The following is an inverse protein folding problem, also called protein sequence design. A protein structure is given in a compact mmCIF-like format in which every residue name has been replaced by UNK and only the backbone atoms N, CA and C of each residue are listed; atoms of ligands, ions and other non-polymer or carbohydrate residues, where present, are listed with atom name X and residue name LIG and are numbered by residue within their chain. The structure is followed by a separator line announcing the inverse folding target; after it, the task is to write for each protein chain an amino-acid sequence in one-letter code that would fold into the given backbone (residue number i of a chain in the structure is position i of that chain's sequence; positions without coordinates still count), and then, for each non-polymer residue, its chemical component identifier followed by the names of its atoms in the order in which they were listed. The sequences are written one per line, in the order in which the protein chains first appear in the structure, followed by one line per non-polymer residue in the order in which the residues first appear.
data_IF_312555129664
#
_entry.id   IF_312555129664
#
_cell.length_a   1.000
_cell.length_b   1.000
_cell.length_c   1.000
_cell.angle_alpha   90.00
_cell.angle_beta   90.00
_cell.angle_gamma   90.00
#
_symmetry.space_group_name_H-M   'P 1'
#
loop_
_entity.id
_entity.type
_entity.pdbx_description
1 polymer ?
#
# COMPACT_ATOMS: atom_id res chain seq x y z
N UNK A 1 -21.39 31.48 -20.19
CA UNK A 1 -21.64 30.20 -20.14
C UNK A 1 -19.60 30.11 -19.68
N UNK A 2 -19.46 30.42 -18.37
CA UNK A 2 -17.96 30.54 -17.72
C UNK A 2 -17.92 29.56 -16.93
N UNK A 3 -17.20 28.45 -17.57
CA UNK A 3 -16.72 26.66 -17.14
C UNK A 3 -15.73 27.62 -15.88
N UNK A 4 -16.45 27.60 -14.86
CA UNK A 4 -15.22 27.12 -13.58
C UNK A 4 -14.45 26.09 -14.26
N UNK A 5 -13.98 26.22 -14.20
CA UNK A 5 -12.22 25.70 -14.31
C UNK A 5 -11.88 26.05 -12.87
N UNK A 6 -12.48 25.56 -11.69
CA UNK A 6 -11.96 25.12 -10.48
C UNK A 6 -10.82 25.17 -10.93
N UNK A 7 -9.18 25.45 -10.36
CA UNK A 7 -8.19 25.55 -10.23
C UNK A 7 -7.63 24.69 -10.50
N UNK A 8 -6.97 23.48 -11.16
CA UNK A 8 -6.37 22.15 -10.55
C UNK A 8 -5.27 22.74 -10.05
N UNK A 9 -5.49 22.27 -9.05
CA UNK A 9 -4.56 22.55 -7.34
C UNK A 9 -3.67 21.76 -8.40
N UNK A 10 -2.13 22.05 -8.15
CA UNK A 10 -1.31 21.57 -8.74
C UNK A 10 -1.08 19.91 -8.76
N UNK A 11 -0.93 19.63 -10.28
CA UNK A 11 -0.54 18.66 -10.47
C UNK A 11 0.54 17.95 -9.49
N UNK A 12 -0.05 17.36 -8.71
CA UNK A 12 1.04 17.16 -7.25
C UNK A 12 0.65 16.92 -6.13
N UNK A 13 0.20 15.75 -5.96
CA UNK A 13 -0.10 15.48 -4.20
C UNK A 13 -0.81 15.37 -3.46
N UNK A 14 -2.50 14.84 -3.85
CA UNK A 14 -3.58 14.86 -2.87
C UNK A 14 -3.82 13.61 -2.80
N UNK A 15 -5.04 13.17 -1.63
CA UNK A 15 -5.09 12.01 -1.45
C UNK A 15 -6.77 11.68 -1.94
N UNK A 16 -6.64 11.96 -3.32
CA UNK A 16 -8.38 12.56 -4.04
C UNK A 16 -9.52 11.80 -3.66
N UNK A 17 -9.33 10.53 -3.60
CA UNK A 17 -10.08 9.35 -3.06
C UNK A 17 -10.37 9.26 -1.19
N UNK A 18 -9.52 9.84 -0.97
CA UNK A 18 -10.21 10.16 0.91
C UNK A 18 -10.81 11.25 1.13
N UNK A 19 -10.23 12.34 0.02
CA UNK A 19 -10.76 13.68 -0.08
C UNK A 19 -12.74 13.29 -0.24
N UNK A 20 -12.23 13.16 -1.25
CA UNK A 20 -13.77 12.37 -1.89
C UNK A 20 -14.72 11.67 -0.49
N UNK A 21 -14.42 11.09 0.10
CA UNK A 21 -14.77 10.30 0.92
C UNK A 21 -15.46 10.82 2.20
N UNK A 22 -14.13 11.73 3.00
CA UNK A 22 -14.01 12.37 4.02
C UNK A 22 -14.67 13.77 4.00
N UNK A 23 -14.99 14.38 2.45
CA UNK A 23 -15.59 15.38 2.22
C UNK A 23 -14.44 16.86 1.62
N UNK A 24 -13.62 17.05 2.64
CA UNK A 24 -12.28 18.48 2.56
C UNK A 24 -11.24 17.51 2.84
N UNK A 25 -9.74 18.03 2.20
CA UNK A 25 -8.69 17.83 2.32
C UNK A 25 -8.17 18.26 3.84
N UNK A 26 -8.81 19.21 4.61
CA UNK A 26 -8.36 19.19 5.76
C UNK A 26 -9.21 18.56 6.56
N UNK A 27 -10.12 17.62 6.14
CA UNK A 27 -10.38 15.95 7.23
C UNK A 27 -9.54 15.48 8.14
N UNK A 28 -9.45 15.49 9.70
CA UNK A 28 -8.12 14.79 9.81
C UNK A 28 -7.84 13.55 9.48
N UNK A 29 -8.77 12.74 8.87
CA UNK A 29 -8.23 11.52 8.04
C UNK A 29 -7.45 11.74 7.35
N UNK A 30 -7.64 12.84 6.44
CA UNK A 30 -6.82 12.71 5.22
C UNK A 30 -5.59 13.80 5.05
N UNK A 31 -5.44 14.12 6.65
CA UNK A 31 -4.40 14.96 6.76
C UNK A 31 -3.35 13.82 7.84
N UNK A 32 -3.94 13.24 8.28
CA UNK A 32 -3.35 12.17 8.43
C UNK A 32 -2.90 10.81 8.05
N UNK A 33 -3.22 10.98 7.00
CA UNK A 33 -2.49 10.23 5.68
C UNK A 33 -1.36 11.26 4.92
N UNK A 34 -1.75 12.30 4.69
CA UNK A 34 -0.95 13.70 4.00
C UNK A 34 0.63 14.19 4.81
N UNK A 35 0.36 14.03 6.56
CA UNK A 35 1.76 14.23 7.52
C UNK A 35 2.29 12.61 7.38
N UNK A 36 1.56 11.39 6.89
CA UNK A 36 2.33 10.62 7.41
C UNK A 36 3.57 10.73 5.62
N UNK A 37 2.43 10.86 4.63
CA UNK A 37 3.60 11.27 3.34
C UNK A 37 4.60 11.91 3.85
N UNK A 38 4.49 13.49 3.83
CA UNK A 38 5.14 13.98 3.25
C UNK A 38 6.38 14.46 4.29
N UNK A 39 5.86 14.06 6.08
CA UNK A 39 6.74 13.90 6.90
C UNK A 39 7.85 12.67 7.03
N UNK A 40 7.07 11.70 6.63
CA UNK A 40 8.05 10.41 6.67
C UNK A 40 8.49 9.38 5.48
N UNK A 41 7.57 9.29 4.55
CA UNK A 41 7.83 8.98 2.97
C UNK A 41 8.45 9.64 2.56
N UNK A 42 8.41 11.00 1.84
CA UNK A 42 9.02 12.04 0.59
C UNK A 42 10.54 12.28 1.54
N UNK A 43 10.52 12.17 3.18
CA UNK A 43 11.80 12.55 3.75
C UNK A 43 12.87 11.62 3.13
N UNK A 44 12.88 10.76 2.55
CA UNK A 44 13.41 9.46 2.53
C UNK A 44 13.72 9.08 1.01
N UNK A 45 15.23 9.15 0.11
CA UNK A 45 15.21 8.49 -1.23
C UNK A 45 14.37 7.40 -1.44
N UNK A 46 14.23 6.42 -0.45
CA UNK A 46 13.35 5.37 -1.01
C UNK A 46 12.05 5.95 -1.11
N UNK A 47 12.03 6.03 -0.08
CA UNK A 47 10.07 6.97 0.07
C UNK A 47 9.74 7.52 -1.28
N UNK A 48 10.44 8.68 -1.66
CA UNK A 48 10.28 9.82 -2.34
C UNK A 48 10.09 8.86 -3.82
N UNK A 49 11.42 7.91 -4.05
CA UNK A 49 11.04 6.85 -5.30
C UNK A 49 9.71 6.45 -5.31
N UNK A 50 8.96 5.52 -4.41
CA UNK A 50 8.62 4.99 -4.48
C UNK A 50 7.16 5.71 -4.83
N UNK A 51 7.21 7.16 -3.78
CA UNK A 51 5.87 7.96 -4.17
C UNK A 51 6.19 8.63 -5.36
N UNK A 52 6.89 8.58 -6.23
CA UNK A 52 6.73 9.16 -7.94
C UNK A 52 5.77 7.79 -8.73
N UNK A 53 6.76 6.12 -8.70
CA UNK A 53 5.94 5.47 -9.34
C UNK A 53 4.61 5.28 -8.73
N UNK A 54 4.29 4.92 -7.80
CA UNK A 54 2.46 4.88 -6.71
C UNK A 54 1.86 6.32 -7.50
N UNK A 55 2.56 7.38 -7.72
CA UNK A 55 1.67 8.33 -7.66
C UNK A 55 1.50 8.81 -9.16
N UNK A 56 2.32 7.61 -10.55
CA UNK A 56 1.85 7.88 -11.70
C UNK A 56 0.60 6.75 -11.55
N UNK A 57 1.09 6.19 -11.30
CA UNK A 57 -0.10 4.66 -11.19
C UNK A 57 -1.46 5.65 -10.47
N UNK A 58 -1.45 5.56 -9.38
CA UNK A 58 -2.33 6.05 -8.84
C UNK A 58 -3.37 7.59 -9.10
N UNK A 59 -2.75 7.79 -9.96
CA UNK A 59 -3.54 9.55 -10.58
C UNK A 59 -4.11 9.55 -11.63
N UNK A 60 -3.89 8.01 -12.40
CA UNK A 60 -3.89 7.61 -13.86
C UNK A 60 -5.53 7.63 -13.18
N UNK A 61 -6.26 6.62 -12.56
CA UNK A 61 -7.34 6.47 -12.58
C UNK A 61 -8.02 6.77 -11.13
N UNK A 62 -7.51 8.00 -10.18
CA UNK A 62 -7.99 7.97 -8.99
C UNK A 62 -9.50 9.06 -9.18
N UNK A 63 -9.10 10.08 -9.78
CA UNK A 63 -9.56 10.81 -10.24
C UNK A 63 -11.10 10.76 -10.61
N UNK A 64 -11.67 9.84 -11.26
CA UNK A 64 -12.77 8.39 -12.01
C UNK A 64 -13.49 8.20 -10.76
N UNK A 65 -12.52 7.57 -10.04
CA UNK A 65 -13.21 7.07 -8.65
C UNK A 65 -13.29 8.16 -7.56
N UNK A 66 -13.05 9.19 -7.25
CA UNK A 66 -12.78 10.36 -6.50
C UNK A 66 -14.64 10.98 -7.22
N UNK A 67 -14.90 11.22 -8.37
CA UNK A 67 -16.44 11.54 -9.03
C UNK A 67 -17.07 10.91 -8.77
N UNK A 68 -16.69 9.56 -8.91
CA UNK A 68 -18.06 8.86 -8.40
C UNK A 68 -18.34 8.36 -7.29
N UNK A 69 -17.59 8.97 -6.27
CA UNK A 69 -17.67 9.31 -5.20
C UNK A 69 -18.74 10.04 -4.63
N UNK A 70 -18.24 11.52 -5.15
CA UNK A 70 -19.12 12.60 -4.67
C UNK A 70 -20.70 12.32 -5.48
N UNK A 71 -20.64 11.46 -6.30
CA UNK A 71 -22.01 11.15 -6.97
C UNK A 71 -23.12 9.91 -6.50
N UNK A 72 -22.51 9.16 -5.41
CA UNK A 72 -22.70 7.82 -4.64
C UNK A 72 -22.34 7.84 -3.02
N UNK A 73 -23.64 8.48 -2.29
CA UNK A 73 -23.14 8.16 -0.80
C UNK A 73 -22.81 6.69 -0.16
N UNK A 74 -23.79 5.61 -0.99
CA UNK A 74 -22.83 4.77 -0.77
C UNK A 74 -21.81 4.65 -0.92
N UNK A 75 -21.21 4.48 -2.26
CA UNK A 75 -19.96 4.58 -3.02
C UNK A 75 -18.36 5.09 -1.67
N UNK A 76 -19.09 6.27 -1.54
CA UNK A 76 -18.59 7.13 -0.48
C UNK A 76 -18.17 6.40 1.07
N UNK A 77 -19.56 6.27 1.81
CA UNK A 77 -19.44 4.90 2.87
C UNK A 77 -18.67 4.20 2.94
N UNK A 78 -18.93 3.43 1.57
CA UNK A 78 -17.73 1.95 1.25
C UNK A 78 -16.45 2.56 1.50
N UNK A 79 -16.13 3.53 0.77
CA UNK A 79 -14.72 3.89 0.52
C UNK A 79 -13.88 4.55 2.26
N UNK A 80 -15.35 5.19 2.76
CA UNK A 80 -14.93 5.42 3.96
C UNK A 80 -14.58 4.21 5.19
N UNK A 81 -15.50 3.25 4.87
CA UNK A 81 -15.35 1.99 5.79
C UNK A 81 -13.85 1.42 5.49
N UNK A 82 -13.24 1.39 4.34
CA UNK A 82 -12.26 0.62 3.27
C UNK A 82 -10.73 1.72 3.45
N UNK A 83 -11.15 3.03 4.15
CA UNK A 83 -10.00 3.82 5.12
C UNK A 83 -9.65 3.28 6.28
N UNK A 84 -10.33 3.23 7.42
CA UNK A 84 -10.67 3.21 8.43
C UNK A 84 -9.71 2.30 8.76
N UNK A 85 -9.72 1.02 8.77
CA UNK A 85 -8.24 -0.25 8.47
C UNK A 85 -6.72 0.42 8.26
N UNK A 86 -6.95 1.34 7.40
CA UNK A 86 -5.67 1.70 6.68
C UNK A 86 -5.14 2.59 7.48
N UNK A 87 -5.68 3.74 8.30
CA UNK A 87 -5.79 4.78 9.06
C UNK A 87 -5.07 4.26 10.71
N UNK A 88 -5.58 2.71 10.72
CA UNK A 88 -5.40 2.09 12.15
C UNK A 88 -3.63 1.94 11.91
N UNK A 89 -3.11 0.90 10.31
CA UNK A 89 -2.49 0.46 9.81
C UNK A 89 -1.11 1.50 9.79
N UNK A 90 -1.78 2.81 9.36
CA UNK A 90 -1.09 3.77 9.56
C UNK A 90 -0.23 4.14 10.70
N UNK A 91 -0.78 4.69 11.50
CA UNK A 91 -0.11 4.19 13.20
C UNK A 91 1.10 3.03 13.88
N UNK A 92 0.56 2.07 13.21
CA UNK A 92 1.38 1.21 13.19
C UNK A 92 2.74 1.38 13.00
N UNK A 93 2.72 1.68 11.50
CA UNK A 93 3.97 2.48 10.49
C UNK A 93 4.56 3.40 11.23
N UNK A 94 3.92 4.18 11.56
CA UNK A 94 4.50 5.45 12.41
C UNK A 94 5.46 5.20 13.33
N UNK A 95 4.88 3.96 14.22
CA UNK A 95 5.50 3.57 15.34
C UNK A 95 6.50 2.80 14.84
N UNK A 96 7.12 1.92 13.80
CA UNK A 96 8.18 1.17 13.40
C UNK A 96 9.17 2.19 12.93
N UNK A 97 8.81 3.66 12.52
CA UNK A 97 9.21 4.34 12.11
C UNK A 97 9.92 4.86 13.26
N UNK A 98 9.56 5.50 14.24
CA UNK A 98 9.99 6.03 15.15
C UNK A 98 10.63 5.03 15.99
N UNK A 99 10.46 3.51 15.98
CA UNK A 99 11.78 2.67 16.38
C UNK A 99 13.06 3.03 15.59
N UNK A 100 13.12 3.07 14.74
CA UNK A 100 14.61 2.57 13.76
C UNK A 100 14.64 4.23 13.18
N UNK A 101 14.04 5.73 13.70
CA UNK A 101 14.38 6.52 13.71
C UNK A 101 15.93 6.92 13.63
N UNK A 102 17.02 6.25 14.15
CA UNK A 102 18.42 6.10 13.78
C UNK A 102 18.74 6.42 12.44
N UNK A 103 17.88 5.53 11.56
CA UNK A 103 18.62 5.76 10.30
C UNK A 103 16.94 6.05 9.18
N UNK A 104 16.83 6.61 8.28
CA UNK A 104 15.43 7.08 7.87
C UNK A 104 15.28 6.34 7.07
N UNK A 105 16.27 5.47 5.97
CA UNK A 105 16.44 4.45 5.00
C UNK A 105 15.72 3.76 5.11
N UNK A 106 16.58 3.10 6.37
CA UNK A 106 15.64 1.68 6.82
C UNK A 106 14.60 1.53 7.64
N UNK A 107 14.31 2.77 8.27
CA UNK A 107 12.75 2.69 9.00
C UNK A 107 11.64 2.88 7.69
N UNK A 108 11.98 3.68 6.96
CA UNK A 108 11.16 3.58 5.51
C UNK A 108 10.94 2.60 4.88
N UNK A 109 12.14 1.56 4.55
CA UNK A 109 11.80 0.34 4.52
C UNK A 109 11.25 -0.78 5.02
N UNK A 110 11.42 -0.91 6.60
CA UNK A 110 10.70 -1.45 7.64
C UNK A 110 9.09 -0.93 7.39
N UNK A 111 8.94 -0.17 7.36
CA UNK A 111 7.33 0.35 7.31
C UNK A 111 6.80 0.27 6.20
N UNK A 112 7.40 0.21 5.01
CA UNK A 112 6.74 -0.21 3.52
C UNK A 112 6.52 -1.98 3.65
N UNK A 113 7.92 -2.39 4.72
CA UNK A 113 7.26 -4.06 4.61
C UNK A 113 6.06 -4.46 5.41
N UNK A 114 5.86 -3.96 6.62
CA UNK A 114 4.86 -3.82 8.34
C UNK A 114 3.94 -2.98 7.23
N UNK A 115 3.87 -1.97 6.60
CA UNK A 115 2.60 -2.03 5.86
C UNK A 115 1.79 -2.58 4.33
N UNK A 116 2.63 -3.45 4.03
CA UNK A 116 2.74 -4.19 2.78
C UNK A 116 1.71 -5.58 3.81
N UNK A 117 2.56 -5.91 4.69
CA UNK A 117 2.08 -7.23 5.09
C UNK A 117 0.71 -6.81 6.05
N UNK A 118 0.29 -5.45 6.39
CA UNK A 118 -0.96 -5.50 7.30
C UNK A 118 -2.06 -5.14 5.89
N UNK A 119 -1.90 -4.61 4.96
CA UNK A 119 -2.48 -4.39 3.81
C UNK A 119 -2.85 -5.60 2.61
N UNK A 120 -2.10 -6.88 3.34
CA UNK A 120 -2.10 -8.58 2.30
C UNK A 120 -3.54 -8.49 3.50
N UNK A 121 -2.87 -8.49 5.02
CA UNK A 121 -3.71 -9.24 6.05
C UNK A 121 -5.20 -8.57 5.41
N UNK A 122 -5.82 -7.36 5.42
CA UNK A 122 -6.74 -6.56 5.99
C UNK A 122 -7.54 -6.73 4.53
N UNK A 123 -7.03 -6.54 3.47
CA UNK A 123 -8.16 -6.20 1.92
C UNK A 123 -7.46 -7.78 1.01
N UNK A 124 -6.48 -8.46 1.41
CA UNK A 124 -6.07 -9.39 0.24
C UNK A 124 -6.61 -10.65 0.66
N UNK A 125 -6.67 -10.99 2.11
CA UNK A 125 -6.91 -12.56 2.73
C UNK A 125 -8.10 -12.77 2.50
N UNK A 126 -9.37 -11.63 2.27
CA UNK A 126 -10.75 -12.01 2.39
C UNK A 126 -11.38 -12.34 0.85
N UNK A 127 -10.71 -11.76 -0.38
CA UNK A 127 -11.51 -12.76 -1.34
C UNK A 127 -9.73 -13.84 -1.83
N UNK A 128 -8.67 -13.94 -1.25
CA UNK A 128 -8.07 -14.74 -1.30
C UNK A 128 -8.33 -16.44 -0.54
N UNK A 129 -9.30 -16.56 0.63
CA UNK A 129 -10.33 -17.24 1.37
C UNK A 129 -11.02 -17.61 0.44
N UNK A 130 -11.80 -16.57 0.05
CA UNK A 130 -13.21 -17.25 -1.15
C UNK A 130 -12.54 -17.94 -2.09
N UNK A 131 -11.50 -17.71 -2.87
CA UNK A 131 -11.03 -18.10 -3.75
C UNK A 131 -10.19 -19.51 -3.36
N UNK A 132 -9.58 -19.56 -2.69
CA UNK A 132 -9.23 -20.80 -1.87
C UNK A 132 -10.32 -21.96 -1.76
N UNK A 133 -11.36 -21.71 -1.18
CA UNK A 133 -13.11 -22.55 -1.27
C UNK A 133 -13.56 -22.70 -2.51
N UNK A 134 -13.36 -21.88 -3.46
CA UNK A 134 -14.15 -21.63 -5.02
C UNK A 134 -12.69 -22.67 -5.64
N UNK A 135 -11.77 -23.09 -5.34
CA UNK A 135 -10.65 -23.71 -6.08
C UNK A 135 -10.33 -24.88 -5.67
N UNK A 136 -11.29 -25.20 -4.54
CA UNK A 136 -11.18 -26.51 -3.58
C UNK A 136 -9.76 -26.51 -3.44
N UNK A 137 -9.01 -25.66 -3.07
CA UNK A 137 -7.27 -25.76 -2.40
C UNK A 137 -6.61 -26.32 -3.54
N UNK A 138 -7.01 -26.39 -4.42
CA UNK A 138 -5.53 -26.24 -5.72
C UNK A 138 -5.36 -25.26 -6.02
N UNK A 139 -4.44 -24.10 -5.42
CA UNK A 139 -3.66 -23.33 -5.50
C UNK A 139 -2.23 -23.46 -5.33
N UNK A 140 -1.65 -23.54 -6.57
CA UNK A 140 -0.16 -23.42 -6.30
C UNK A 140 0.63 -22.56 -5.11
N UNK A 141 1.31 -22.87 -4.46
CA UNK A 141 2.00 -21.98 -3.65
C UNK A 141 3.75 -21.80 -3.80
N UNK A 142 4.16 -20.54 -4.25
CA UNK A 142 6.03 -20.46 -4.74
C UNK A 142 6.37 -19.87 -3.38
N UNK A 143 6.23 -19.52 -2.30
CA UNK A 143 6.39 -18.90 -1.03
C UNK A 143 8.04 -18.90 -1.18
N UNK A 144 8.96 -20.38 -1.61
CA UNK A 144 10.13 -19.57 -1.55
C UNK A 144 11.04 -18.82 -2.57
N UNK A 145 10.36 -19.33 -3.79
CA UNK A 145 11.24 -18.49 -5.04
C UNK A 145 10.59 -16.92 -4.49
N UNK A 146 9.46 -16.46 -4.18
CA UNK A 146 9.15 -15.27 -3.45
C UNK A 146 9.61 -14.75 -2.71
N UNK A 147 10.47 -15.39 -1.55
CA UNK A 147 11.02 -14.60 -0.24
C UNK A 147 12.72 -14.85 -0.76
N UNK A 148 13.00 -15.64 -1.64
CA UNK A 148 14.42 -15.20 -2.12
C UNK A 148 14.16 -13.94 -3.09
N UNK A 149 13.30 -14.01 -4.01
CA UNK A 149 13.38 -12.45 -4.69
C UNK A 149 12.95 -11.71 -3.74
N UNK A 150 12.03 -11.51 -3.06
CA UNK A 150 12.19 -10.42 -2.04
C UNK A 150 13.44 -9.92 -1.23
N UNK A 151 14.15 -11.25 -0.53
CA UNK A 151 15.49 -10.98 -0.40
C UNK A 151 16.39 -9.98 -0.98
N UNK A 152 16.68 -10.89 -2.20
CA UNK A 152 17.23 -10.10 -3.52
C UNK A 152 17.36 -8.72 -3.87
N UNK A 153 15.55 -8.06 -3.36
CA UNK A 153 15.10 -7.24 -4.12
C UNK A 153 15.57 -5.75 -3.01
N UNK A 154 15.58 -6.86 -1.84
CA UNK A 154 16.06 -5.81 -0.67
C UNK A 154 17.72 -5.06 -0.90
N UNK A 155 18.46 -6.47 -1.06
CA UNK A 155 19.87 -6.12 -1.05
C UNK A 155 19.58 -4.78 -2.07
N UNK A 156 19.25 -5.26 -3.44
CA UNK A 156 19.54 -4.31 -3.90
C UNK A 156 19.30 -2.73 -4.23
N UNK A 157 18.18 -2.74 -3.45
CA UNK A 157 17.37 -1.71 -2.97
C UNK A 157 18.61 -0.87 -2.17
N UNK A 158 18.94 -1.28 -1.07
CA UNK A 158 20.07 -0.88 0.17
C UNK A 158 21.01 -0.88 -1.04
N UNK A 159 21.61 -1.09 -1.82
CA UNK A 159 22.87 -1.45 -2.69
C UNK A 159 22.67 -0.08 -3.72
N UNK A 160 21.26 0.18 -4.44
CA UNK A 160 21.03 1.21 -5.01
C UNK A 160 20.85 2.79 -3.91
N UNK A 161 20.44 2.37 -3.21
CA UNK A 161 20.79 3.46 -1.85
C UNK A 161 22.11 4.24 -2.06
N UNK A 162 22.98 3.60 -2.71
CA UNK A 162 24.21 4.35 -2.48
C UNK A 162 24.89 4.55 -3.62
N UNK A 163 24.36 4.06 -4.53
CA UNK A 163 25.01 3.71 -6.03
C UNK A 163 23.97 4.37 -7.38
N UNK A 164 22.83 4.23 -7.29
CA UNK A 164 22.30 4.54 -8.49
C UNK A 164 20.54 4.76 -7.78
N UNK A 165 20.07 6.42 -7.78
CA UNK A 165 18.93 6.59 -7.47
C UNK A 165 17.59 5.83 -8.48
N UNK A 166 17.89 5.90 -9.65
CA UNK A 166 16.45 5.85 -10.41
C UNK A 166 16.42 4.57 -10.33
N UNK A 167 17.40 2.96 -9.44
CA UNK A 167 16.83 1.78 -9.46
C UNK A 167 15.76 1.81 -8.53
N UNK A 168 15.68 2.81 -7.38
CA UNK A 168 14.79 3.02 -6.74
C UNK A 168 13.40 3.16 -6.84
N UNK A 169 13.26 3.77 -8.10
CA UNK A 169 12.15 3.46 -8.78
C UNK A 169 11.24 2.45 -9.30
N UNK A 170 12.21 1.26 -9.21
CA UNK A 170 11.89 0.32 -9.60
C UNK A 170 11.83 -0.69 -8.30
N UNK A 171 12.76 -0.99 -7.74
CA UNK A 171 13.15 -1.69 -6.49
C UNK A 171 12.55 -1.69 -4.95
N UNK A 172 12.05 -0.56 -4.97
CA UNK A 172 10.50 0.03 -3.64
C UNK A 172 9.15 -0.36 -3.91
N UNK A 173 8.83 -0.22 -5.21
CA UNK A 173 7.35 -0.74 -5.36
C UNK A 173 7.59 -2.39 -5.10
N UNK A 174 8.74 -2.88 -6.08
CA UNK A 174 8.81 -4.18 -5.89
C UNK A 174 8.72 -5.06 -4.93
N UNK A 175 9.18 -4.43 -3.61
CA UNK A 175 9.36 -5.03 -2.28
C UNK A 175 8.29 -4.97 -1.70
N UNK A 176 7.80 -3.74 -2.13
CA UNK A 176 6.05 -3.79 -1.52
C UNK A 176 5.27 -4.98 -2.35
N UNK A 177 4.92 -4.96 -3.55
CA UNK A 177 4.57 -6.25 -3.99
C UNK A 177 4.55 -7.38 -3.64
N UNK A 178 6.43 -7.49 -3.88
CA UNK A 178 6.71 -9.17 -3.08
C UNK A 178 6.30 -9.15 -1.95
N UNK A 179 6.35 -8.68 -0.97
CA UNK A 179 5.95 -8.48 0.37
C UNK A 179 4.43 -8.83 0.48
N UNK A 180 3.36 -8.13 -0.25
CA UNK A 180 2.19 -8.25 -0.33
C UNK A 180 2.03 -10.03 -0.87
N UNK A 181 2.49 -10.13 -1.85
CA UNK A 181 2.67 -12.07 -2.67
C UNK A 181 2.72 -12.80 -1.35
N UNK A 182 3.99 -12.39 -0.76
CA UNK A 182 4.82 -13.58 0.07
C UNK A 182 3.49 -13.71 1.36
N UNK A 183 2.88 -12.46 1.64
CA UNK A 183 2.19 -12.59 3.08
C UNK A 183 0.95 -13.47 2.57
N UNK A 184 0.20 -12.63 1.30
CA UNK A 184 -0.99 -13.47 0.86
C UNK A 184 -0.61 -14.69 0.86
N UNK A 185 0.70 -15.59 0.20
CA UNK A 185 0.79 -17.06 0.23
C UNK A 185 0.76 -17.91 1.33
N UNK A 186 1.91 -16.91 2.72
CA UNK A 186 1.91 -17.65 3.91
C UNK A 186 0.91 -17.97 4.30
N UNK A 187 -0.38 -17.10 4.43
CA UNK A 187 -1.54 -17.00 5.03
C UNK A 187 -2.64 -18.33 3.80
N UNK A 188 -2.06 -18.20 3.18
CA UNK A 188 -3.49 -19.52 2.35
C UNK A 188 -2.45 -20.42 2.44
N UNK A 189 -0.73 -20.92 2.38
CA UNK A 189 -0.47 -21.71 3.02
C UNK A 189 -1.08 -22.17 4.44
N UNK A 190 -1.05 -21.47 5.17
CA UNK A 190 -0.99 -21.81 6.58
C UNK A 190 -3.09 -22.76 6.61
N UNK A 191 -3.30 -21.98 5.98
CA UNK A 191 -4.88 -22.12 5.96
C UNK A 191 -5.36 -23.63 5.21
N UNK A 192 -4.45 -23.41 3.72
CA UNK A 192 -5.06 -25.05 3.29
C UNK A 192 -4.11 -25.79 4.11
N UNK A 193 -3.07 -25.85 4.80
CA UNK A 193 -2.33 -27.08 5.24
C UNK A 193 -3.51 -27.24 6.46
N UNK A 194 -4.21 -25.93 7.68
CA UNK A 194 -5.08 -26.33 7.69
C UNK A 194 -6.05 -27.17 7.87
N UNK A 195 -6.88 -26.63 6.82
CA UNK A 195 -8.62 -27.22 6.31
C UNK A 195 -8.60 -28.54 5.55
N UNK A 196 -7.47 -28.60 4.57
CA UNK A 196 -7.19 -29.96 3.97
C UNK A 196 -6.44 -31.07 4.99
N UNK A 197 -5.82 -30.86 5.12
CA UNK A 197 -4.81 -31.98 6.00
C UNK A 197 -5.72 -32.33 7.25
N UNK A 198 -7.01 -32.15 7.68
CA UNK A 198 -7.55 -32.65 8.76
C UNK A 198 -8.95 -33.72 7.78
N UNK A 199 -8.84 -33.62 6.88
CA UNK A 199 -9.59 -34.60 5.86
C UNK A 199 -9.37 -35.35 5.03
N UNK A 200 -8.28 -36.04 5.39
CA UNK A 200 -6.97 -36.77 5.00
C UNK A 200 -6.99 -37.78 6.16
#
# INVERSE_FOLDING_TARGET
VELRLKPLGKPGGGCLIATAAFGSELAPQVQALRTFRDQYVLATCGGLAFMNTFNAWYYAWSPMVAEAERNSPVLKAVVKWLIYPLLAELEVAKKIYQILAFNPEIAILAVGLVASMLVALTYLTPPALLALALLKGRIRLYWKLTAELLASFIILHLVSLQTVNWLLSVTAPTIVLLTLTLTLQAVVGSLKSFIFKTRS
#
